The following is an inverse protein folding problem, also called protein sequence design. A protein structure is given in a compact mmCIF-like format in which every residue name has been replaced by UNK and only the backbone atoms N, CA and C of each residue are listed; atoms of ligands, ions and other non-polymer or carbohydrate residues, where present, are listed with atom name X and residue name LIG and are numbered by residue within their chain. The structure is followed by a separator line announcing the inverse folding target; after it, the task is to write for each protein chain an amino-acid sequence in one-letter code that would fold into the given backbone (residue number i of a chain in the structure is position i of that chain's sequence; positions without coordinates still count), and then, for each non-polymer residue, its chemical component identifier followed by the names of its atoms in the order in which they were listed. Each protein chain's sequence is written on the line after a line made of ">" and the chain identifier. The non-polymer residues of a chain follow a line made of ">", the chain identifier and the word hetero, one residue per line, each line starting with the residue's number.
data_IF_982996930914
#
_entry.id   IF_982996930914
#
_cell.length_a   1.000
_cell.length_b   1.000
_cell.length_c   1.000
_cell.angle_alpha   90.00
_cell.angle_beta   90.00
_cell.angle_gamma   90.00
#
_symmetry.space_group_name_H-M   'P 1'
#
loop_
_entity.id
_entity.type
_entity.pdbx_description
1 polymer ?
#
# COMPACT_ATOMS: atom_id res chain seq x y z
N UNK A 1 41.85 11.77 22.63
CA UNK A 1 41.53 10.84 23.35
C UNK A 1 40.38 11.04 24.16
N UNK A 2 38.86 10.83 23.38
CA UNK A 2 37.70 11.24 23.86
C UNK A 2 36.83 10.42 24.48
N UNK A 3 36.80 10.67 25.46
CA UNK A 3 35.60 9.80 26.25
C UNK A 3 34.27 9.84 26.27
N UNK A 4 33.55 9.08 25.16
CA UNK A 4 32.33 9.11 25.55
C UNK A 4 31.69 8.64 27.02
N UNK A 5 30.97 9.64 27.26
CA UNK A 5 30.41 9.69 28.47
C UNK A 5 28.44 9.25 28.22
N UNK A 6 28.91 7.87 28.14
CA UNK A 6 27.18 7.09 28.16
C UNK A 6 26.89 6.94 29.19
N UNK A 7 25.89 7.82 29.05
CA UNK A 7 25.17 8.13 29.99
C UNK A 7 23.96 6.85 30.48
N UNK A 8 23.77 6.07 31.38
CA UNK A 8 23.02 5.17 31.39
C UNK A 8 21.48 5.47 31.75
N UNK A 9 20.72 5.17 30.71
CA UNK A 9 19.51 5.64 30.70
C UNK A 9 18.91 4.42 32.14
N UNK A 10 18.73 5.53 33.50
CA UNK A 10 18.03 4.61 34.30
C UNK A 10 16.56 4.69 33.99
N UNK A 11 16.56 2.91 33.67
CA UNK A 11 14.99 2.37 33.47
C UNK A 11 14.72 2.90 34.67
N UNK A 12 13.51 3.55 34.69
CA UNK A 12 12.71 4.17 35.72
C UNK A 12 11.91 3.00 35.97
N UNK A 13 11.72 2.28 37.28
CA UNK A 13 11.04 1.12 37.47
C UNK A 13 10.11 1.79 37.52
N UNK A 14 8.86 1.36 36.68
CA UNK A 14 7.29 1.48 36.77
C UNK A 14 7.23 1.03 37.92
N UNK A 15 6.37 1.86 38.95
CA UNK A 15 5.88 1.38 40.18
C UNK A 15 4.81 0.36 40.05
N UNK A 16 4.72 -0.13 41.06
CA UNK A 16 3.57 -1.10 41.25
C UNK A 16 2.16 -0.44 41.05
N UNK A 17 1.02 -0.78 40.01
CA UNK A 17 -0.24 0.11 40.47
C UNK A 17 -1.68 -0.84 40.07
N UNK A 18 -2.57 -0.13 40.38
CA UNK A 18 -4.30 -0.73 40.48
C UNK A 18 -4.34 -0.47 39.03
N UNK A 19 -4.82 -1.73 38.60
CA UNK A 19 -5.28 -2.07 36.95
C UNK A 19 -6.58 -0.47 36.75
N UNK A 20 -5.68 0.41 35.57
CA UNK A 20 -7.20 1.00 34.86
C UNK A 20 -8.11 0.63 33.51
N UNK A 21 -9.04 1.00 33.09
CA UNK A 21 -9.98 0.56 32.65
C UNK A 21 -9.37 -0.42 31.32
N UNK A 22 -9.68 -1.37 30.74
CA UNK A 22 -8.49 -2.36 29.84
C UNK A 22 -9.33 -1.79 28.57
N UNK A 23 -8.49 -1.11 27.43
CA UNK A 23 -9.31 -0.97 26.12
C UNK A 23 -9.62 -2.10 25.40
N UNK A 24 -10.95 -2.29 24.98
CA UNK A 24 -11.37 -3.60 24.76
C UNK A 24 -11.19 -3.33 22.86
N UNK A 25 -11.22 -4.49 22.15
CA UNK A 25 -11.71 -4.59 20.86
C UNK A 25 -12.25 -6.09 20.06
N UNK A 26 -13.52 -6.15 19.51
CA UNK A 26 -14.31 -7.48 19.43
C UNK A 26 -13.71 -7.18 17.76
N UNK A 27 -13.78 -8.16 16.61
CA UNK A 27 -13.92 -8.56 15.76
C UNK A 27 -14.07 -9.67 15.33
N UNK A 28 -15.19 -9.80 13.81
CA UNK A 28 -15.13 -10.90 13.49
C UNK A 28 -14.24 -11.00 12.11
N UNK A 29 -13.53 -11.90 11.89
CA UNK A 29 -12.50 -12.53 11.03
C UNK A 29 -13.17 -13.78 10.10
N UNK A 30 -13.67 -14.91 10.54
CA UNK A 30 -14.55 -15.79 10.48
C UNK A 30 -16.34 -15.79 10.31
N UNK A 31 -16.52 -15.28 10.51
CA UNK A 31 -18.22 -14.72 9.86
C UNK A 31 -18.75 -16.15 9.35
N UNK A 32 -20.14 -16.30 9.37
CA UNK A 32 -20.82 -15.92 10.44
C UNK A 32 -20.35 -17.00 11.76
N UNK A 33 -19.36 -17.44 11.62
CA UNK A 33 -18.93 -18.42 12.62
C UNK A 33 -19.00 -18.04 14.35
N UNK A 34 -18.32 -16.78 14.40
CA UNK A 34 -18.11 -16.16 15.53
C UNK A 34 -16.94 -14.94 15.46
N UNK A 35 -16.74 -14.78 16.75
CA UNK A 35 -15.89 -13.33 17.00
C UNK A 35 -14.35 -14.04 17.97
N UNK A 36 -13.87 -12.75 17.73
CA UNK A 36 -12.97 -12.53 18.70
C UNK A 36 -13.02 -11.61 19.50
N UNK A 37 -12.60 -10.79 21.22
CA UNK A 37 -12.49 -9.96 21.61
C UNK A 37 -11.13 -10.28 21.80
N UNK A 38 -10.19 -8.94 22.28
CA UNK A 38 -8.52 -8.44 23.00
C UNK A 38 -8.56 -7.14 23.64
N UNK A 39 -8.09 -7.56 24.55
CA UNK A 39 -7.41 -6.52 25.69
C UNK A 39 -6.35 -5.90 25.65
N UNK A 40 -6.10 -4.58 26.19
CA UNK A 40 -4.59 -4.56 26.52
C UNK A 40 -4.97 -2.89 27.76
N UNK A 41 -3.99 -2.64 28.38
CA UNK A 41 -3.77 -1.32 29.69
C UNK A 41 -2.88 -0.82 28.44
N UNK A 42 -3.53 0.14 28.47
CA UNK A 42 -2.93 1.67 28.06
C UNK A 42 -1.43 1.92 29.56
N UNK A 43 -1.63 1.56 30.47
CA UNK A 43 -0.50 1.93 31.43
C UNK A 43 -0.31 0.39 32.19
N UNK A 44 0.81 0.20 32.03
CA UNK A 44 0.91 -1.17 32.90
C UNK A 44 1.49 -1.21 34.03
N UNK A 45 0.79 -1.61 34.89
CA UNK A 45 0.78 -2.02 36.16
C UNK A 45 2.35 -2.93 37.02
N UNK A 46 3.18 -3.29 36.51
CA UNK A 46 4.02 -3.85 36.99
C UNK A 46 4.06 -4.97 37.78
N UNK A 47 3.07 -5.65 37.82
CA UNK A 47 2.47 -6.81 38.87
C UNK A 47 1.59 -7.14 38.34
N UNK A 48 1.71 -9.13 38.42
CA UNK A 48 0.55 -9.79 37.65
C UNK A 48 -1.25 -9.58 37.75
N UNK A 49 -1.28 -9.27 36.44
CA UNK A 49 -3.16 -8.75 36.18
C UNK A 49 -3.66 -10.12 35.86
N UNK A 50 -4.61 -10.28 36.17
CA UNK A 50 -5.82 -11.48 35.76
C UNK A 50 -7.00 -10.53 34.66
N UNK A 51 -7.19 -11.13 33.78
CA UNK A 51 -8.83 -10.18 33.27
C UNK A 51 -9.51 -11.67 33.14
N UNK A 52 -11.12 -11.17 33.91
CA UNK A 52 -12.14 -12.28 33.45
C UNK A 52 -13.38 -11.32 32.38
N UNK A 53 -13.71 -11.87 31.70
CA UNK A 53 -14.84 -11.40 30.27
C UNK A 53 -15.46 -12.16 30.40
N UNK A 54 -16.61 -11.31 30.53
CA UNK A 54 -18.10 -11.57 30.43
C UNK A 54 -18.88 -11.53 28.59
N UNK A 55 -19.66 -12.12 28.19
CA UNK A 55 -20.01 -11.80 26.89
C UNK A 55 -21.61 -11.92 26.99
N UNK A 56 -22.19 -11.24 26.50
CA UNK A 56 -23.89 -11.31 26.81
C UNK A 56 -25.03 -10.83 25.14
N UNK A 57 -25.52 -11.56 25.20
CA UNK A 57 -26.61 -11.37 24.44
C UNK A 57 -28.04 -11.58 24.77
N UNK A 58 -28.92 -10.51 23.82
CA UNK A 58 -30.11 -11.22 24.42
C UNK A 58 -30.57 -11.57 25.54
N UNK A 59 -29.69 -10.78 26.49
CA UNK A 59 -29.63 -11.34 27.96
C UNK A 59 -29.15 -12.29 28.32
N UNK A 60 -28.77 -13.68 27.48
CA UNK A 60 -28.14 -14.63 28.00
C UNK A 60 -26.71 -14.37 27.59
N UNK A 61 -25.96 -14.76 28.68
CA UNK A 61 -24.47 -15.23 28.99
C UNK A 61 -23.78 -16.25 27.81
N UNK A 62 -22.70 -15.75 26.96
CA UNK A 62 -22.59 -16.99 25.92
C UNK A 62 -20.86 -17.48 26.70
N UNK A 63 -20.90 -18.62 25.82
CA UNK A 63 -19.71 -19.08 26.28
C UNK A 63 -19.00 -18.54 25.64
N UNK A 64 -17.48 -18.26 26.86
CA UNK A 64 -16.34 -17.50 25.95
C UNK A 64 -14.89 -18.39 26.04
N UNK A 65 -14.48 -18.69 24.92
CA UNK A 65 -12.80 -19.46 25.04
C UNK A 65 -11.90 -18.43 25.45
N UNK A 66 -11.05 -19.07 25.95
CA UNK A 66 -9.53 -18.14 26.17
C UNK A 66 -8.75 -18.55 24.92
N UNK A 67 -8.01 -17.94 24.36
CA UNK A 67 -7.13 -18.00 23.17
C UNK A 67 -5.94 -18.68 23.69
N UNK A 68 -5.40 -19.80 22.95
CA UNK A 68 -4.53 -20.75 23.50
C UNK A 68 -2.99 -20.13 23.68
N UNK A 69 -2.70 -19.12 22.50
CA UNK A 69 -1.55 -18.48 21.92
C UNK A 69 -2.06 -16.87 22.58
N UNK A 70 -2.28 -16.28 22.35
CA UNK A 70 -2.97 -14.84 22.62
C UNK A 70 -3.48 -14.99 24.42
N UNK A 71 -2.62 -14.79 25.30
CA UNK A 71 -3.42 -14.53 26.53
C UNK A 71 -4.66 -13.58 26.75
N UNK A 72 -4.32 -11.93 26.03
CA UNK A 72 -5.44 -11.20 25.93
C UNK A 72 -6.69 -11.38 25.27
N UNK A 73 -6.49 -12.73 24.77
CA UNK A 73 -7.74 -12.44 23.23
C UNK A 73 -8.57 -13.86 23.97
N UNK A 74 -10.17 -13.61 23.32
CA UNK A 74 -11.02 -15.01 23.60
C UNK A 74 -11.85 -14.97 22.49
N UNK A 75 -12.55 -15.86 22.30
CA UNK A 75 -13.30 -16.48 21.06
C UNK A 75 -14.83 -16.66 21.64
N UNK A 76 -15.68 -16.09 20.75
CA UNK A 76 -16.97 -16.70 21.11
C UNK A 76 -18.02 -16.83 19.64
N UNK A 77 -18.81 -18.14 19.98
CA UNK A 77 -19.44 -17.62 18.25
C UNK A 77 -20.85 -17.16 18.32
N UNK A 78 -21.57 -17.16 17.60
CA UNK A 78 -22.53 -16.72 16.84
C UNK A 78 -23.94 -17.69 16.90
N UNK A 79 -24.56 -17.65 18.31
CA UNK A 79 -25.53 -18.26 18.50
C UNK A 79 -26.60 -18.38 17.41
N UNK A 80 -27.10 -17.14 16.94
CA UNK A 80 -27.19 -17.25 15.63
C UNK A 80 -26.99 -16.02 14.90
N UNK A 81 -27.15 -16.35 13.63
CA UNK A 81 -26.33 -15.46 12.57
C UNK A 81 -27.25 -14.11 12.21
N UNK A 82 -27.20 -12.65 11.75
CA UNK A 82 -28.22 -11.63 11.57
C UNK A 82 -29.09 -11.06 12.58
N UNK A 83 -28.82 -12.00 14.14
CA UNK A 83 -29.50 -11.04 15.20
C UNK A 83 -29.14 -9.80 15.21
N UNK A 84 -30.54 -9.04 15.51
CA UNK A 84 -31.04 -7.40 15.88
C UNK A 84 -30.64 -7.17 16.85
N UNK A 85 -29.74 -8.34 18.07
CA UNK A 85 -30.06 -8.22 19.65
C UNK A 85 -28.00 -7.30 19.28
N UNK A 86 -28.08 -6.26 20.28
CA UNK A 86 -27.14 -6.06 20.47
C UNK A 86 -25.45 -6.98 21.50
N UNK A 87 -24.27 -7.39 21.19
CA UNK A 87 -23.55 -7.95 22.08
C UNK A 87 -23.04 -6.92 23.29
N UNK A 88 -22.98 -7.82 24.23
CA UNK A 88 -22.18 -6.86 25.07
C UNK A 88 -21.01 -7.60 25.87
N UNK A 89 -20.18 -6.57 25.69
CA UNK A 89 -18.83 -7.85 26.33
C UNK A 89 -17.84 -6.51 27.71
N UNK A 90 -17.92 -7.42 28.72
CA UNK A 90 -16.99 -6.80 29.53
C UNK A 90 -16.02 -7.16 30.19
N UNK A 91 -14.76 -6.76 30.62
CA UNK A 91 -13.92 -7.10 30.38
C UNK A 91 -13.01 -6.54 31.50
N UNK A 92 -12.89 -7.29 32.96
CA UNK A 92 -12.50 -6.74 34.01
C UNK A 92 -11.24 -7.53 34.30
N UNK A 93 -9.79 -6.02 34.90
CA UNK A 93 -8.83 -6.34 35.13
C UNK A 93 -8.34 -6.76 36.43
N UNK A 94 -7.66 -7.70 36.86
CA UNK A 94 -7.67 -7.61 38.50
C UNK A 94 -6.27 -7.75 39.13
N UNK A 95 -5.79 -7.08 39.50
CA UNK A 95 -4.08 -7.55 40.48
C UNK A 95 -4.49 -7.17 41.77
N UNK A 96 -3.16 -7.41 43.16
CA UNK A 96 -3.30 -7.16 44.24
C UNK A 96 -3.37 -6.10 44.76
N UNK A 97 -3.45 -4.60 43.93
CA UNK A 97 -3.58 -3.34 44.59
C UNK A 97 -5.44 -2.57 43.60
N UNK A 98 -6.15 -3.48 43.10
CA UNK A 98 -7.09 -3.24 42.96
C UNK A 98 -7.93 -4.40 41.45
N UNK A 99 -9.45 -3.19 41.36
CA UNK A 99 -9.98 -3.62 39.90
C UNK A 99 -10.55 -2.45 39.29
N UNK A 100 -10.24 -2.97 37.96
CA UNK A 100 -10.79 -2.23 36.85
C UNK A 100 -11.82 -3.08 36.02
N UNK A 101 -12.52 -2.61 35.70
CA UNK A 101 -13.78 -3.14 34.41
C UNK A 101 -13.94 -1.47 33.26
N UNK A 102 -14.19 -2.61 31.88
CA UNK A 102 -14.73 -1.54 30.86
C UNK A 102 -15.37 -3.19 29.69
N UNK A 103 -16.54 -1.81 29.53
CA UNK A 103 -17.67 -2.89 28.69
C UNK A 103 -18.16 -1.96 27.06
N UNK A 104 -18.05 -2.93 26.57
CA UNK A 104 -18.32 -2.22 24.73
C UNK A 104 -19.70 -3.10 24.90
N UNK A 105 -20.26 -2.16 23.55
CA UNK A 105 -21.41 -2.81 23.40
C UNK A 105 -21.74 -3.07 21.64
N UNK A 106 -21.87 -4.02 20.54
CA UNK A 106 -22.11 -3.75 19.68
C UNK A 106 -23.01 -4.47 18.64
N UNK A 107 -23.71 -4.53 17.18
CA UNK A 107 -24.49 -5.02 16.79
C UNK A 107 -23.57 -6.09 15.66
N UNK A 108 -23.91 -7.38 15.13
CA UNK A 108 -22.72 -8.37 14.86
C UNK A 108 -22.45 -7.44 13.95
N UNK A 109 -22.92 -6.69 12.88
CA UNK A 109 -22.35 -6.34 11.10
C UNK A 109 -21.63 -5.76 11.64
N UNK A 110 -21.37 -4.74 12.57
CA UNK A 110 -20.28 -3.90 12.87
C UNK A 110 -19.01 -4.37 13.42
N UNK A 111 -18.80 -5.58 13.83
CA UNK A 111 -17.49 -6.10 13.91
C UNK A 111 -17.42 -6.91 12.73
N UNK A 112 -17.87 -7.48 11.54
CA UNK A 112 -17.43 -7.90 10.78
C UNK A 112 -16.09 -7.21 10.09
N UNK A 113 -15.07 -8.23 9.67
CA UNK A 113 -13.68 -7.58 9.07
C UNK A 113 -12.97 -9.05 9.15
N UNK A 114 -13.11 -8.89 7.57
CA UNK A 114 -12.22 -10.09 6.93
C UNK A 114 -10.66 -9.98 7.31
N UNK A 115 -9.86 -11.30 6.90
CA UNK A 115 -8.44 -10.72 7.02
C UNK A 115 -8.44 -10.38 5.72
N UNK A 116 -6.94 -9.79 5.11
CA UNK A 116 -6.27 -9.51 3.91
C UNK A 116 -6.85 -10.88 3.04
N UNK A 117 -6.78 -10.83 1.54
CA UNK A 117 -6.57 -11.74 0.69
C UNK A 117 -5.24 -12.37 0.47
N UNK A 118 -5.57 -13.68 0.75
CA UNK A 118 -3.99 -14.46 0.45
C UNK A 118 -3.48 -14.72 -0.80
N UNK A 119 -2.01 -15.27 -0.79
CA UNK A 119 -1.37 -15.58 -2.27
C UNK A 119 -1.66 -14.36 -3.10
N UNK A 120 -1.62 -12.93 -3.04
CA UNK A 120 -1.71 -12.24 -4.08
C UNK A 120 -0.75 -12.48 -4.87
N UNK A 121 -0.59 -12.50 -6.53
CA UNK A 121 0.66 -12.42 -7.20
C UNK A 121 0.15 -11.60 -8.66
N UNK A 122 1.11 -11.17 -8.85
CA UNK A 122 0.86 -9.95 -10.13
C UNK A 122 2.35 -10.62 -11.28
N UNK A 123 1.35 -11.09 -12.51
CA UNK A 123 2.18 -11.70 -13.84
C UNK A 123 2.12 -11.11 -14.82
N UNK A 124 3.38 -10.56 -15.86
CA UNK A 124 3.10 -10.04 -17.02
C UNK A 124 2.38 -10.55 -18.03
N UNK A 125 1.63 -10.32 -18.67
CA UNK A 125 1.00 -11.32 -19.79
C UNK A 125 1.92 -11.10 -21.19
N UNK A 126 2.49 -12.12 -21.64
CA UNK A 126 3.33 -12.17 -22.77
C UNK A 126 2.59 -11.51 -23.96
N UNK A 127 3.95 -10.83 -24.58
CA UNK A 127 3.30 -10.12 -25.90
C UNK A 127 3.02 -8.40 -25.02
N UNK A 128 3.03 -8.12 -24.66
CA UNK A 128 1.67 -6.78 -23.39
C UNK A 128 2.38 -6.68 -22.69
N UNK A 129 3.41 -5.23 -23.37
CA UNK A 129 3.93 -4.47 -22.38
C UNK A 129 2.78 -3.44 -21.40
N UNK A 130 1.61 -3.61 -21.61
CA UNK A 130 0.85 -2.85 -20.83
C UNK A 130 -0.29 -3.49 -20.16
N UNK A 131 -0.04 -5.11 -19.76
CA UNK A 131 -0.94 -5.69 -19.17
C UNK A 131 -0.03 -6.52 -18.21
N UNK A 132 -0.89 -6.56 -16.80
CA UNK A 132 0.04 -7.19 -16.07
C UNK A 132 -1.60 -7.99 -15.37
N UNK A 133 -1.85 -9.41 -15.16
CA UNK A 133 -2.30 -10.25 -14.58
C UNK A 133 -2.35 -10.53 -13.31
N UNK A 134 -3.15 -10.22 -12.38
CA UNK A 134 -3.41 -10.31 -10.81
C UNK A 134 -4.28 -11.05 -10.26
N UNK A 135 -3.71 -11.67 -9.28
CA UNK A 135 -4.60 -13.19 -9.12
C UNK A 135 -4.17 -13.12 -7.66
N UNK A 136 -5.55 -13.52 -6.89
CA UNK A 136 -4.98 -13.83 -5.38
C UNK A 136 -6.42 -14.66 -4.50
N UNK A 137 -6.41 -15.39 -3.52
CA UNK A 137 -7.24 -15.96 -2.86
C UNK A 137 -7.89 -15.53 -1.67
N UNK A 138 -9.24 -15.62 -1.70
CA UNK A 138 -10.08 -15.39 -0.72
C UNK A 138 -9.50 -15.79 1.17
N UNK A 139 -9.53 -15.19 2.14
CA UNK A 139 -8.93 -15.38 3.21
C UNK A 139 -9.00 -16.74 3.81
N UNK A 140 -8.37 -17.94 4.07
CA UNK A 140 -8.71 -18.73 4.64
C UNK A 140 -9.14 -18.86 6.29
N UNK A 141 -9.60 -17.89 6.87
CA UNK A 141 -10.14 -17.58 8.27
C UNK A 141 -11.65 -17.33 7.60
N UNK A 142 -11.97 -16.83 6.43
CA UNK A 142 -13.82 -16.77 5.98
C UNK A 142 -13.90 -18.14 5.24
N UNK A 143 -14.71 -18.92 5.76
CA UNK A 143 -15.38 -19.89 5.72
C UNK A 143 -16.39 -20.23 4.94
N UNK A 144 -17.33 -19.89 4.27
CA UNK A 144 -18.19 -19.93 3.49
C UNK A 144 -18.37 -18.58 2.81
N UNK A 145 -17.52 -18.52 1.56
CA UNK A 145 -17.60 -17.83 0.61
C UNK A 145 -19.10 -17.74 -0.57
N UNK A 146 -19.35 -18.86 -0.11
CA UNK A 146 -20.72 -18.94 -1.14
C UNK A 146 -22.07 -18.37 -0.49
N UNK A 147 -22.29 -18.64 0.87
CA UNK A 147 -23.66 -17.93 1.29
C UNK A 147 -22.98 -16.25 1.71
N UNK A 148 -22.06 -16.41 2.04
CA UNK A 148 -21.03 -14.67 2.40
C UNK A 148 -20.17 -14.62 1.32
N UNK A 149 -20.24 -13.70 0.39
CA UNK A 149 -19.43 -13.61 -0.77
C UNK A 149 -18.69 -12.22 -0.55
N UNK A 150 -17.58 -12.20 -0.44
CA UNK A 150 -16.30 -11.25 -0.68
C UNK A 150 -16.40 -10.23 -1.91
N UNK A 151 -16.23 -9.02 -1.49
CA UNK A 151 -15.59 -8.25 -2.62
C UNK A 151 -14.51 -7.92 -2.63
N UNK A 152 -13.84 -7.08 -3.21
CA UNK A 152 -12.10 -6.68 -3.24
C UNK A 152 -12.07 -5.52 -3.62
N UNK A 153 -11.25 -4.64 -3.33
CA UNK A 153 -10.91 -3.60 -3.62
C UNK A 153 -8.86 -3.83 -3.96
N UNK A 154 -9.13 -3.49 -5.16
CA UNK A 154 -7.58 -3.46 -5.66
C UNK A 154 -6.94 -2.29 -5.91
N UNK A 155 -5.64 -2.36 -5.44
CA UNK A 155 -4.86 -0.83 -5.85
C UNK A 155 -3.51 -1.25 -6.12
N UNK A 156 -3.44 -0.34 -7.16
CA UNK A 156 -2.05 -0.32 -7.42
C UNK A 156 -1.33 1.44 -8.43
N UNK A 157 -0.34 1.36 -8.19
CA UNK A 157 0.48 2.35 -8.52
C UNK A 157 2.05 1.96 -9.54
N UNK A 158 2.38 2.69 -10.39
CA UNK A 158 3.75 2.91 -10.40
C UNK A 158 4.92 3.41 -9.60
N UNK A 159 5.79 2.67 -9.13
CA UNK A 159 6.96 3.47 -8.66
C UNK A 159 7.15 4.94 -9.19
N UNK A 160 7.29 5.07 -9.92
CA UNK A 160 7.13 6.92 -10.78
C UNK A 160 6.38 7.50 -10.03
N UNK A 161 5.14 6.98 -9.76
CA UNK A 161 3.87 7.98 -8.88
C UNK A 161 3.58 7.46 -8.20
N UNK A 162 3.32 8.52 -6.93
CA UNK A 162 2.76 8.43 -6.20
C UNK A 162 1.22 8.28 -5.57
N UNK A 163 0.21 8.24 -6.82
CA UNK A 163 -1.07 8.71 -6.95
C UNK A 163 -1.94 7.01 -7.06
N UNK A 164 -2.25 6.17 -6.46
CA UNK A 164 -3.09 5.19 -6.10
C UNK A 164 -4.40 5.25 -7.32
N UNK A 165 -4.40 4.18 -8.45
CA UNK A 165 -5.49 3.59 -8.89
C UNK A 165 -6.58 2.61 -7.84
N UNK A 166 -7.27 2.34 -8.14
CA UNK A 166 -8.28 2.09 -7.75
C UNK A 166 -9.22 0.84 -8.48
N UNK A 167 -9.82 -0.66 -8.27
CA UNK A 167 -10.47 -0.93 -8.70
C UNK A 167 -11.55 -1.93 -7.47
N UNK A 168 -12.76 -1.95 -7.39
CA UNK A 168 -13.66 -2.32 -6.80
C UNK A 168 -14.18 -3.87 -7.39
N UNK A 169 -14.36 -5.01 -6.94
CA UNK A 169 -14.17 -6.18 -8.24
C UNK A 169 -15.70 -7.40 -6.84
N UNK A 170 -16.38 -7.44 -7.51
CA UNK A 170 -17.44 -8.52 -6.90
C UNK A 170 -16.78 -9.92 -6.71
N UNK A 171 -17.51 -10.88 -6.55
CA UNK A 171 -16.78 -11.96 -6.73
C UNK A 171 -16.21 -12.18 -7.68
N UNK A 172 -14.90 -12.11 -7.47
CA UNK A 172 -13.96 -12.43 -8.14
C UNK A 172 -12.38 -12.05 -7.63
N UNK A 173 -11.79 -13.27 -8.00
CA UNK A 173 -10.47 -13.58 -7.31
C UNK A 173 -9.07 -13.41 -8.58
N UNK A 174 -9.46 -12.57 -9.35
CA UNK A 174 -8.59 -12.10 -10.43
C UNK A 174 -9.09 -10.90 -10.77
N UNK A 175 -8.15 -10.16 -11.50
CA UNK A 175 -8.22 -8.85 -12.36
C UNK A 175 -7.04 -8.46 -13.35
N UNK A 176 -7.55 -7.84 -14.49
CA UNK A 176 -6.32 -7.57 -15.83
C UNK A 176 -5.94 -6.40 -15.40
N UNK A 177 -4.84 -5.58 -15.14
CA UNK A 177 -4.34 -4.26 -15.07
C UNK A 177 -4.32 -3.95 -16.89
N UNK A 178 -4.97 -2.97 -17.20
CA UNK A 178 -4.78 -2.93 -18.66
C UNK A 178 -3.93 -1.30 -19.38
N UNK A 179 -3.60 -0.59 -17.95
CA UNK A 179 -3.16 0.59 -18.66
C UNK A 179 -1.46 0.86 -17.81
N UNK A 180 -1.03 -0.43 -17.73
CA UNK A 180 0.48 -0.55 -17.14
C UNK A 180 1.13 0.43 -17.94
N UNK A 181 2.14 1.31 -17.59
CA UNK A 181 3.51 1.94 -18.07
C UNK A 181 4.24 1.29 -18.12
N UNK A 182 4.70 0.94 -20.08
CA UNK A 182 5.83 -0.07 -20.15
C UNK A 182 7.29 0.07 -19.56
N UNK A 183 7.16 -0.99 -18.96
CA UNK A 183 8.85 -1.79 -18.38
C UNK A 183 8.67 -0.63 -17.03
N UNK A 184 7.75 -0.12 -16.17
CA UNK A 184 7.87 0.51 -15.21
C UNK A 184 6.85 -0.58 -14.09
N UNK A 185 7.93 -0.70 -12.85
CA UNK A 185 7.29 -1.30 -11.70
C UNK A 185 6.33 -1.02 -11.02
N UNK A 186 5.28 -1.33 -10.52
CA UNK A 186 3.89 -1.38 -10.01
C UNK A 186 3.98 -1.77 -8.61
N UNK A 187 3.68 -1.15 -7.36
CA UNK A 187 3.23 -1.80 -6.47
C UNK A 187 1.59 -2.05 -6.25
N UNK A 188 0.91 -3.10 -5.92
CA UNK A 188 -0.24 -3.67 -6.00
C UNK A 188 -0.53 -4.47 -4.61
N UNK A 189 -1.67 -3.86 -4.35
CA UNK A 189 -2.83 -4.45 -2.98
C UNK A 189 -4.14 -5.18 -3.57
N UNK A 190 -4.20 -5.90 -2.39
CA UNK A 190 -5.63 -5.90 -2.58
C UNK A 190 -6.36 -6.30 -1.11
N UNK A 191 -7.27 -5.73 -0.91
CA UNK A 191 -8.22 -5.28 0.18
C UNK A 191 -9.50 -6.88 0.41
N UNK A 192 -10.21 -7.40 1.53
CA UNK A 192 -11.52 -8.06 0.89
C UNK A 192 -12.59 -7.20 1.77
N UNK A 193 -13.51 -7.46 1.94
CA UNK A 193 -14.30 -7.28 2.53
C UNK A 193 -16.26 -8.12 2.49
N UNK A 194 -16.83 -8.43 3.18
CA UNK A 194 -17.91 -8.51 2.82
C UNK A 194 -18.80 -7.93 2.02
N UNK A 195 -19.93 -8.55 0.96
CA UNK A 195 -20.90 -7.33 -0.15
C UNK A 195 -21.49 -6.36 0.92
N UNK A 196 -22.27 -6.90 1.89
CA UNK A 196 -23.40 -6.10 2.48
C UNK A 196 -23.04 -5.19 4.15
N UNK A 197 -21.99 -6.24 4.76
CA UNK A 197 -21.91 -5.78 6.05
C UNK A 197 -20.46 -5.64 6.67
N UNK A 198 -20.28 -5.15 7.79
CA UNK A 198 -18.93 -4.81 8.28
C UNK A 198 -17.92 -3.74 7.48
N UNK A 199 -16.67 -3.93 7.37
CA UNK A 199 -15.50 -2.84 6.91
C UNK A 199 -14.59 -3.77 6.47
N UNK A 200 -13.60 -2.94 5.12
CA UNK A 200 -12.76 -3.39 4.73
C UNK A 200 -11.27 -3.91 5.34
N UNK A 201 -10.86 -5.32 5.40
CA UNK A 201 -9.99 -5.33 5.79
C UNK A 201 -8.51 -4.93 5.76
N UNK A 202 -7.66 -4.99 5.86
CA UNK A 202 -6.28 -4.21 5.94
C UNK A 202 -5.31 -4.79 4.58
N UNK A 203 -5.25 -3.74 3.96
CA UNK A 203 -4.36 -4.31 2.31
C UNK A 203 -3.63 -5.54 2.99
N UNK A 204 -3.32 -6.38 1.81
CA UNK A 204 -2.67 -7.26 1.87
C UNK A 204 -1.13 -6.66 1.57
N UNK A 205 -0.42 -8.03 1.93
CA UNK A 205 1.31 -7.68 1.80
C UNK A 205 1.58 -7.19 0.01
N UNK A 206 1.87 -6.07 0.10
CA UNK A 206 2.33 -5.33 -1.18
C UNK A 206 3.30 -6.58 -1.99
N UNK A 207 2.69 -6.74 -3.48
CA UNK A 207 3.63 -7.40 -4.40
C UNK A 207 4.50 -6.63 -5.93
N UNK A 208 4.80 -6.70 -6.09
CA UNK A 208 5.55 -6.06 -7.30
C UNK A 208 5.81 -6.73 -8.70
N UNK A 209 5.74 -6.01 -9.76
CA UNK A 209 5.40 -6.48 -10.82
C UNK A 209 5.61 -5.57 -11.69
N UNK A 210 6.98 -5.91 -13.17
CA UNK A 210 6.83 -5.13 -14.24
C UNK A 210 6.14 -5.52 -15.11
N UNK A 211 5.42 -5.09 -15.86
CA UNK A 211 4.66 -5.63 -17.21
C UNK A 211 5.61 -6.02 -18.52
N UNK A 212 4.96 -6.83 -19.18
CA UNK A 212 6.13 -7.43 -20.13
C UNK A 212 7.33 -6.56 -21.05
N UNK A 213 8.37 -7.20 -20.82
CA UNK A 213 9.19 -6.01 -21.92
C UNK A 213 9.71 -6.70 -23.29
N UNK A 214 9.64 -5.93 -23.99
CA UNK A 214 9.83 -6.58 -25.70
C UNK A 214 11.57 -6.96 -25.71
N UNK A 215 12.01 -7.86 -26.32
CA UNK A 215 13.34 -8.11 -26.02
C UNK A 215 13.99 -6.84 -27.28
N UNK A 216 14.96 -6.84 -26.44
CA UNK A 216 15.77 -5.62 -27.69
C UNK A 216 15.86 -6.15 -28.86
N UNK A 217 15.25 -5.71 -30.58
CA UNK A 217 15.63 -6.23 -31.61
C UNK A 217 17.02 -5.84 -31.50
N UNK A 218 17.88 -6.56 -31.45
CA UNK A 218 19.45 -6.99 -32.38
C UNK A 218 19.60 -6.48 -33.36
N UNK A 219 20.07 -5.19 -33.16
CA UNK A 219 20.20 -4.64 -34.75
C UNK A 219 21.36 -5.27 -35.12
N UNK A 220 21.15 -6.09 -36.45
CA UNK A 220 22.85 -6.79 -37.08
C UNK A 220 23.35 -5.49 -37.44
N UNK A 221 24.94 -5.37 -36.23
CA UNK A 221 25.37 -4.46 -36.53
C UNK A 221 26.02 -4.62 -38.32
N UNK A 222 25.72 -4.17 -39.14
CA UNK A 222 26.20 -3.98 -40.71
C UNK A 222 27.63 -3.47 -40.71
N UNK A 223 28.76 -3.95 -39.78
CA UNK A 223 30.14 -3.91 -40.46
C UNK A 223 29.79 -3.76 -42.10
N UNK A 224 29.78 -2.84 -42.66
CA UNK A 224 30.58 -2.90 -43.86
C UNK A 224 31.88 -2.79 -44.48
N UNK A 225 32.57 -3.45 -44.65
CA UNK A 225 34.08 -3.56 -44.97
C UNK A 225 33.82 -3.43 -46.34
N UNK A 226 34.05 -2.09 -46.69
CA UNK A 226 34.57 -1.67 -48.46
C UNK A 226 36.02 -2.26 -48.16
N UNK A 227 36.43 -2.93 -49.55
CA UNK A 227 37.56 -2.99 -50.10
C UNK A 227 38.22 -1.70 -50.33
N UNK A 228 39.53 -1.42 -50.16
CA UNK A 228 40.26 -0.08 -50.91
C UNK A 228 40.49 -1.25 -52.17
N UNK A 229 40.39 -0.65 -53.31
CA UNK A 229 40.53 -0.46 -54.50
C UNK A 229 41.50 0.76 -54.70
N UNK A 230 42.43 0.36 -54.87
CA UNK A 230 43.82 0.55 -55.17
C UNK A 230 44.14 1.44 -56.69
N UNK A 231 43.94 2.65 -57.17
CA UNK A 231 44.42 2.73 -58.63
C UNK A 231 45.46 4.29 -58.93
N UNK A 232 46.66 3.76 -59.74
CA UNK A 232 46.84 5.17 -60.40
C UNK A 232 48.48 5.51 -59.89
N UNK A 233 49.10 6.01 -60.95
CA UNK A 233 49.14 7.23 -62.01
C UNK A 233 49.97 6.87 -63.02
N UNK A 234 49.95 7.50 -64.38
CA UNK A 234 49.98 8.79 -64.79
C UNK A 234 49.16 8.81 -66.46
N UNK A 235 49.54 9.80 -67.06
CA UNK A 235 50.22 11.06 -66.93
C UNK A 235 49.64 12.34 -67.99
N UNK A 236 50.05 13.34 -67.56
CA UNK A 236 49.24 14.69 -67.82
C UNK A 236 49.81 15.03 -68.81
N UNK A 237 49.86 16.41 -69.42
CA UNK A 237 48.79 18.01 -69.24
C UNK A 237 48.81 18.45 -71.11
N UNK A 238 48.16 19.85 -71.06
CA UNK A 238 48.40 20.70 -71.07
C UNK A 238 47.61 21.93 -70.48
N UNK A 239 48.42 22.99 -69.76
CA UNK A 239 48.04 24.35 -69.24
C UNK A 239 47.39 25.23 -69.93
N UNK A 240 46.28 25.98 -69.30
CA UNK A 240 46.30 27.29 -69.94
C UNK A 240 45.64 28.05 -68.80
N UNK A 241 46.44 29.03 -68.18
CA UNK A 241 46.07 30.02 -67.09
C UNK A 241 45.69 31.49 -68.02
N UNK A 242 45.37 32.47 -67.32
CA UNK A 242 44.69 33.26 -66.14
C UNK A 242 43.61 34.13 -66.33
N UNK A 243 43.47 34.68 -65.23
CA UNK A 243 42.84 36.52 -64.66
C UNK A 243 41.73 36.49 -63.52
N UNK A 244 41.23 36.61 -62.63
CA UNK A 244 41.63 37.46 -62.29
C UNK A 244 40.69 37.53 -61.18
N UNK A 245 41.56 37.83 -59.65
CA UNK A 245 41.36 38.42 -58.60
C UNK A 245 39.89 38.78 -57.61
N UNK A 246 39.87 38.61 -56.65
CA UNK A 246 38.91 39.52 -55.74
C UNK A 246 39.37 38.46 -54.28
N UNK A 247 39.77 39.24 -53.12
CA UNK A 247 39.48 39.20 -51.68
C UNK A 247 39.76 40.24 -51.24
N UNK A 248 39.32 40.75 -49.87
CA UNK A 248 38.01 40.29 -49.10
C UNK A 248 37.29 41.72 -48.30
N UNK A 249 36.68 41.87 -47.83
CA UNK A 249 36.01 43.02 -47.12
C UNK A 249 34.76 43.17 -47.00
N UNK A 250 33.73 43.21 -45.88
CA UNK A 250 33.64 43.30 -44.55
C UNK A 250 32.55 44.10 -44.29
N UNK A 251 32.10 43.76 -42.82
CA UNK A 251 31.80 44.53 -42.04
C UNK A 251 29.86 44.73 -41.89
N UNK A 252 29.53 44.25 -40.63
CA UNK A 252 28.32 44.77 -39.92
C UNK A 252 26.80 44.16 -40.75
N UNK A 253 25.61 44.31 -40.28
CA UNK A 253 24.90 45.04 -38.88
C UNK A 253 24.30 43.79 -38.06
N UNK A 254 23.56 44.12 -37.13
CA UNK A 254 22.30 44.40 -36.38
C UNK A 254 21.16 43.60 -36.41
N UNK A 255 20.93 42.61 -35.84
CA UNK A 255 19.45 43.29 -34.75
C UNK A 255 19.15 42.40 -33.59
N UNK A 256 18.82 42.98 -32.37
CA UNK A 256 18.61 42.35 -30.92
C UNK A 256 17.19 42.68 -31.21
N UNK A 257 16.63 41.26 -30.55
CA UNK A 257 15.12 41.45 -30.81
C UNK A 257 14.75 41.66 -29.74
N UNK A 258 13.63 42.69 -29.19
CA UNK A 258 13.16 43.35 -27.89
C UNK A 258 12.45 42.40 -27.01
N UNK A 259 12.95 42.57 -25.72
CA UNK A 259 12.46 41.73 -24.27
C UNK A 259 10.89 42.11 -24.42
N UNK A 260 9.73 41.45 -24.32
CA UNK A 260 8.53 41.94 -23.96
C UNK A 260 7.94 41.76 -22.65
N UNK A 261 7.75 42.81 -21.91
CA UNK A 261 7.17 42.65 -19.91
C UNK A 261 5.45 42.48 -20.15
N UNK A 262 5.62 41.09 -20.22
CA UNK A 262 4.47 40.68 -19.85
C UNK A 262 4.57 39.17 -18.41
N UNK A 263 5.04 39.59 -17.44
CA UNK A 263 6.05 38.56 -16.09
C UNK A 263 5.67 39.25 -14.68
N UNK A 264 5.24 40.65 -14.62
CA UNK A 264 5.29 41.59 -13.44
C UNK A 264 4.04 41.27 -13.00
N UNK A 265 3.07 40.59 -13.42
CA UNK A 265 1.55 41.20 -12.80
C UNK A 265 0.70 40.08 -12.06
N UNK A 266 0.99 38.41 -11.67
CA UNK A 266 0.83 37.78 -11.08
C UNK A 266 1.50 37.21 -9.90
N UNK A 267 2.89 38.17 -9.23
CA UNK A 267 3.57 38.28 -7.92
C UNK A 267 2.62 38.71 -6.64
N UNK A 268 1.23 39.61 -7.15
CA UNK A 268 0.60 40.41 -6.35
C UNK A 268 -0.40 39.30 -5.68
N UNK A 269 -1.02 38.53 -5.87
CA UNK A 269 -1.91 37.81 -5.75
C UNK A 269 -1.53 37.03 -4.92
N UNK A 270 -0.23 35.97 -4.07
CA UNK A 270 0.03 35.33 -3.26
C UNK A 270 0.35 35.96 -1.95
N UNK A 271 0.25 37.14 -1.68
CA UNK A 271 0.27 37.62 -0.06
C UNK A 271 -0.69 37.95 0.67
N UNK A 272 -1.82 37.68 0.10
CA UNK A 272 -3.04 38.42 0.92
C UNK A 272 -3.84 37.23 1.32
N UNK A 273 -3.92 35.79 1.30
CA UNK A 273 -4.38 34.86 1.57
C UNK A 273 -4.00 34.28 3.43
N UNK A 274 -3.26 34.83 3.86
CA UNK A 274 -2.58 34.10 5.22
C UNK A 274 -2.79 35.34 6.11
N UNK A 275 -4.26 35.66 6.63
CA UNK A 275 -4.52 35.66 7.89
C UNK A 275 -6.11 35.94 7.37
N UNK A 276 -6.43 35.02 8.13
CA UNK A 276 -7.95 34.89 9.06
C UNK A 276 -8.40 33.28 9.45
#
# INVERSE_FOLDING_TARGET
>A
MYEKLTIPFCLVPVSPASPREPTVMCRSNTYPKGFYCSWHLQHPTSIPTDFHVNVQHNQKSLEVTRDTVHKNRCHVKFPEVFSSYPYRVNVTAVNALGRASSAITFEEFNIVKPDPPEKVVATPIPNNVRRLEVTWNSPSTWPDVESFPLKYFLRYRPLIRDQWQHVELSDSTFHTITDAYAGKEYIIQVAAKDTEIGTWSDWSVAVHATPWIDEPKQIPSTTDQEPLFDTTPSPAPPSAEPHRAGIPVGGASSHLCVISPLLWYTCYLLLGALIW
#
